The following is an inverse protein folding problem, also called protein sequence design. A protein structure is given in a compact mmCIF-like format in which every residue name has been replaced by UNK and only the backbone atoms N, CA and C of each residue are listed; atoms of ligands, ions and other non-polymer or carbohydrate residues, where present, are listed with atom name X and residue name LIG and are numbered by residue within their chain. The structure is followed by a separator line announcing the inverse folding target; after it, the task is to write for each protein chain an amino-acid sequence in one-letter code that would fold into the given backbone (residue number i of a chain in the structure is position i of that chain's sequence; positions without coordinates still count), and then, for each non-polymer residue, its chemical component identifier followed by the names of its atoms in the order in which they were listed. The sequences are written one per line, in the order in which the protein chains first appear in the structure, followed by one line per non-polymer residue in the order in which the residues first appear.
data_IF_412839110929
#
_entry.id   IF_412839110929
#
_cell.length_a   1.000
_cell.length_b   1.000
_cell.length_c   1.000
_cell.angle_alpha   90.00
_cell.angle_beta   90.00
_cell.angle_gamma   90.00
#
_symmetry.space_group_name_H-M   'P 1'
#
loop_
_entity.id
_entity.type
_entity.pdbx_description
1 polymer ?
#
# COMPACT_ATOMS: atom_id res chain seq x y z
N UNK A 1 -14.50 18.75 17.69
CA UNK A 1 -15.19 18.79 16.69
C UNK A 1 -13.78 17.99 15.58
N UNK A 2 -13.59 17.27 15.15
CA UNK A 2 -12.46 16.79 13.97
C UNK A 2 -12.78 17.96 12.26
N UNK A 3 -11.89 18.71 12.59
CA UNK A 3 -12.11 19.61 11.24
C UNK A 3 -11.36 19.28 10.23
N UNK A 4 -12.53 18.79 8.91
CA UNK A 4 -11.90 18.42 8.15
C UNK A 4 -10.05 18.98 7.89
N UNK A 5 -9.36 18.59 7.22
CA UNK A 5 -7.99 19.59 6.74
C UNK A 5 -8.05 19.55 5.66
N UNK A 6 -8.14 20.73 4.93
CA UNK A 6 -8.00 20.74 3.47
C UNK A 6 -6.88 20.62 2.76
N UNK A 7 -5.57 20.80 3.89
CA UNK A 7 -4.11 20.18 3.37
C UNK A 7 -4.32 18.43 3.01
N UNK A 8 -4.97 17.83 3.30
CA UNK A 8 -5.15 16.62 3.19
C UNK A 8 -5.33 16.29 2.22
N UNK A 9 -6.31 16.79 1.25
CA UNK A 9 -6.84 16.45 0.26
C UNK A 9 -5.90 16.56 -1.27
N UNK A 10 -4.65 17.40 -0.61
CA UNK A 10 -3.35 17.35 -2.25
C UNK A 10 -2.95 16.16 -2.30
N UNK A 11 -2.47 15.62 -0.88
CA UNK A 11 -1.83 13.92 -0.83
C UNK A 11 -2.60 12.93 -1.03
N UNK A 12 -3.88 13.25 -0.83
CA UNK A 12 -4.91 12.23 -0.92
C UNK A 12 -4.99 12.23 -2.21
N UNK A 13 -5.56 13.04 -2.81
CA UNK A 13 -5.93 12.77 -4.54
C UNK A 13 -4.52 12.06 -5.00
N UNK A 14 -3.68 12.92 -5.00
CA UNK A 14 -1.80 12.42 -5.53
C UNK A 14 -1.95 10.60 -5.69
N UNK A 15 -1.97 10.58 -3.57
CA UNK A 15 -1.90 8.75 -4.00
C UNK A 15 -3.27 7.95 -4.34
N UNK A 16 -4.63 8.45 -4.59
CA UNK A 16 -5.51 7.91 -4.74
C UNK A 16 -5.03 7.75 -6.54
N UNK A 17 -4.78 8.60 -7.32
CA UNK A 17 -4.42 8.62 -8.85
C UNK A 17 -3.37 7.59 -8.77
N UNK A 18 -1.96 7.28 -7.73
CA UNK A 18 -1.44 6.37 -7.92
C UNK A 18 -2.46 4.67 -7.89
N UNK A 19 -2.60 5.12 -6.95
CA UNK A 19 -3.74 3.27 -6.43
C UNK A 19 -4.75 3.08 -7.58
N UNK A 20 -5.39 4.07 -8.04
CA UNK A 20 -6.24 4.02 -9.40
C UNK A 20 -5.49 3.34 -10.54
N UNK A 21 -4.12 3.74 -10.87
CA UNK A 21 -3.48 3.33 -11.96
C UNK A 21 -2.72 1.77 -11.75
N UNK A 22 -1.85 1.54 -10.42
CA UNK A 22 -1.45 0.68 -9.82
C UNK A 22 -1.91 -0.37 -9.47
N UNK A 23 -3.15 0.01 -8.79
CA UNK A 23 -3.45 -1.33 -7.75
C UNK A 23 -3.02 -0.85 -6.54
N UNK A 24 -2.15 -0.48 -6.40
CA UNK A 24 -1.14 -0.09 -4.94
C UNK A 24 -1.17 1.92 -5.19
N UNK A 25 -0.73 2.08 -3.89
CA UNK A 25 -0.72 3.61 -3.93
C UNK A 25 -0.86 4.43 -2.49
N UNK A 26 -2.31 4.58 -2.06
CA UNK A 26 -2.72 4.69 -0.59
C UNK A 26 -1.81 4.20 0.58
N UNK A 27 -2.06 3.34 0.70
CA UNK A 27 -1.07 2.59 1.60
C UNK A 27 0.68 2.88 1.56
N UNK A 28 1.10 3.01 0.29
CA UNK A 28 2.53 2.68 -0.20
C UNK A 28 2.90 3.82 0.18
N UNK A 29 2.61 5.08 -0.25
CA UNK A 29 2.77 6.35 -0.55
C UNK A 29 2.40 7.19 0.27
N UNK A 30 1.50 7.26 0.67
CA UNK A 30 0.36 7.77 1.83
C UNK A 30 0.87 7.95 2.67
N UNK A 31 1.56 6.75 3.47
CA UNK A 31 1.85 6.40 4.60
C UNK A 31 3.11 7.18 5.09
N UNK A 32 4.20 7.40 3.94
CA UNK A 32 5.78 8.41 4.05
C UNK A 32 5.36 9.49 3.82
N UNK A 33 4.11 9.91 2.89
CA UNK A 33 4.10 11.98 2.89
C UNK A 33 3.58 12.03 3.72
N UNK A 34 2.02 11.23 4.48
CA UNK A 34 1.78 11.71 5.87
C UNK A 34 2.43 12.01 7.41
N UNK A 35 3.51 10.89 6.88
CA UNK A 35 4.61 11.02 8.11
C UNK A 35 5.50 11.98 8.22
N UNK A 36 5.60 12.64 6.62
CA UNK A 36 6.94 13.69 6.45
C UNK A 36 6.07 15.12 7.11
N UNK A 37 4.44 14.96 6.78
CA UNK A 37 3.82 16.06 7.14
C UNK A 37 3.70 16.28 8.91
N UNK A 38 4.25 15.42 9.55
CA UNK A 38 3.85 15.45 10.83
C UNK A 38 3.09 14.50 11.26
N UNK A 39 2.34 13.85 10.99
CA UNK A 39 0.97 12.97 11.27
C UNK A 39 1.84 11.78 12.10
N UNK A 40 1.27 11.11 13.43
CA UNK A 40 1.41 10.05 14.12
C UNK A 40 0.82 8.81 13.01
N UNK A 41 1.55 7.60 13.62
CA UNK A 41 1.48 6.62 12.54
C UNK A 41 -0.06 5.93 12.82
N UNK A 42 -0.74 6.21 14.12
CA UNK A 42 -1.97 5.96 13.96
C UNK A 42 -3.07 6.61 13.62
N UNK A 43 -2.98 7.62 13.45
CA UNK A 43 -3.50 8.73 12.46
C UNK A 43 -3.56 8.93 11.11
N UNK A 44 -1.99 8.04 10.69
CA UNK A 44 -1.64 8.02 9.26
C UNK A 44 -2.33 6.78 9.21
N UNK A 45 -2.81 5.90 9.49
CA UNK A 45 -3.26 4.98 9.36
C UNK A 45 -5.16 5.19 9.45
N UNK A 46 -5.36 5.35 10.33
CA UNK A 46 -7.02 5.75 10.69
C UNK A 46 -7.42 6.90 9.07
N UNK A 47 -6.57 7.68 9.05
CA UNK A 47 -7.07 8.47 7.65
C UNK A 47 -6.57 7.52 6.02
N UNK A 48 -5.67 6.61 6.00
CA UNK A 48 -5.47 5.60 4.90
C UNK A 48 -5.90 4.87 4.78
N UNK A 49 -6.62 3.84 5.45
CA UNK A 49 -6.86 2.73 5.58
C UNK A 49 -8.58 2.50 5.06
N UNK A 50 -9.78 3.68 5.41
CA UNK A 50 -10.42 3.89 4.71
C UNK A 50 -10.52 4.30 3.19
N UNK A 51 -9.89 4.98 2.80
CA UNK A 51 -9.18 4.90 1.47
C UNK A 51 -8.87 4.46 0.76
N UNK A 52 -7.65 3.45 1.22
CA UNK A 52 -7.30 2.14 0.61
C UNK A 52 -8.76 0.99 -0.11
N UNK A 53 -9.73 0.74 1.33
CA UNK A 53 -10.49 0.47 1.63
C UNK A 53 -11.37 0.52 0.03
N UNK A 54 -11.73 1.82 -0.01
CA UNK A 54 -13.26 1.99 -0.81
C UNK A 54 -12.21 2.40 -1.74
N UNK A 55 -11.42 2.43 -2.79
CA UNK A 55 -10.79 2.16 -3.81
C UNK A 55 -10.29 0.87 -4.53
N UNK A 56 -9.78 0.27 -3.58
CA UNK A 56 -9.85 -1.42 -3.69
C UNK A 56 -11.18 -2.07 -4.22
N UNK A 57 -11.67 -1.50 -2.63
CA UNK A 57 -13.30 -2.23 -3.31
C UNK A 57 -14.05 -1.97 -4.81
N UNK A 58 -13.72 -0.90 -5.17
CA UNK A 58 -14.33 -0.35 -6.47
C UNK A 58 -13.42 -1.11 -7.58
N UNK A 59 -12.10 -1.33 -7.30
CA UNK A 59 -11.79 -2.15 -8.00
C UNK A 59 -11.79 -3.59 -8.40
N UNK A 60 -11.76 -4.40 -7.59
CA UNK A 60 -12.49 -5.59 -7.11
C UNK A 60 -14.00 -5.67 -8.08
N UNK A 61 -14.83 -4.31 -7.49
CA UNK A 61 -16.49 -5.00 -8.33
C UNK A 61 -16.39 -4.73 -9.19
N UNK A 62 -15.60 -4.32 -10.39
CA UNK A 62 -15.40 -3.92 -11.61
C UNK A 62 -14.41 -5.40 -12.44
N UNK A 63 -13.88 -6.09 -11.40
CA UNK A 63 -12.32 -6.58 -12.22
C UNK A 63 -12.99 -8.07 -11.54
N UNK A 64 -13.64 -8.71 -10.89
CA UNK A 64 -14.03 -9.47 -9.67
C UNK A 64 -13.18 -10.93 -10.07
N UNK A 65 -13.97 -10.74 -11.48
CA UNK A 65 -13.41 -12.40 -12.51
C UNK A 65 -11.89 -12.65 -12.36
N UNK A 66 -11.34 -11.84 -12.03
CA UNK A 66 -9.84 -11.59 -12.87
C UNK A 66 -8.62 -11.48 -11.20
N UNK A 67 -9.49 -11.90 -10.29
CA UNK A 67 -8.52 -11.93 -8.97
C UNK A 67 -8.30 -13.50 -8.82
N UNK A 68 -7.06 -14.07 -8.80
CA UNK A 68 -6.28 -15.00 -8.37
C UNK A 68 -6.45 -15.70 -6.75
N UNK A 69 -7.61 -15.56 -6.77
CA UNK A 69 -8.05 -16.34 -5.58
C UNK A 69 -7.20 -17.43 -4.55
N UNK A 70 -6.70 -18.43 -5.77
CA UNK A 70 -5.19 -19.11 -4.74
C UNK A 70 -4.60 -18.05 -4.23
N UNK A 71 -3.84 -17.43 -4.12
CA UNK A 71 -3.17 -16.41 -4.34
C UNK A 71 -3.42 -15.89 -2.75
N UNK A 72 -4.94 -15.60 -3.40
CA UNK A 72 -5.26 -14.71 -1.79
C UNK A 72 -5.92 -15.50 -0.66
N UNK A 73 -6.10 -16.42 -1.18
CA UNK A 73 -6.11 -17.80 0.19
C UNK A 73 -4.75 -17.77 0.90
N UNK A 74 -3.65 -17.91 -0.15
CA UNK A 74 -2.34 -17.68 0.71
C UNK A 74 -2.19 -16.35 1.55
N UNK A 75 -2.64 -15.35 1.06
CA UNK A 75 -2.23 -14.26 1.86
C UNK A 75 -2.90 -13.81 3.23
N UNK A 76 -4.59 -14.72 3.06
CA UNK A 76 -5.23 -15.09 4.30
C UNK A 76 -4.87 -15.63 5.35
N UNK A 77 -3.97 -16.55 4.61
CA UNK A 77 -3.31 -17.74 6.46
C UNK A 77 -1.72 -17.09 6.42
N UNK A 78 -0.93 -16.77 5.70
CA UNK A 78 0.09 -16.25 5.81
C UNK A 78 0.60 -14.71 6.20
N UNK A 79 -0.04 -13.69 5.25
CA UNK A 79 0.79 -12.59 5.18
C UNK A 79 -0.68 -12.11 6.58
N UNK A 80 -2.11 -11.94 6.45
CA UNK A 80 -2.49 -11.04 7.32
C UNK A 80 -2.40 -11.61 8.60
N UNK A 81 -2.09 -12.78 9.36
CA UNK A 81 -1.64 -12.96 10.55
C UNK A 81 -0.46 -12.15 10.88
N UNK A 82 0.49 -12.45 10.23
CA UNK A 82 1.86 -11.36 10.19
C UNK A 82 1.19 -9.70 10.40
N UNK A 83 0.30 -9.81 9.44
CA UNK A 83 -0.22 -8.19 9.52
C UNK A 83 -0.64 -7.25 10.68
N UNK A 84 -1.15 -8.37 11.33
CA UNK A 84 -2.16 -7.90 12.65
C UNK A 84 -1.02 -7.77 13.82
N UNK A 85 -0.32 -8.99 13.82
CA UNK A 85 1.08 -9.30 15.33
C UNK A 85 2.32 -8.11 15.42
N UNK A 86 2.63 -7.32 13.69
CA UNK A 86 3.42 -7.11 13.80
C UNK A 86 2.67 -5.58 13.68
N UNK A 87 1.69 -5.23 13.53
CA UNK A 87 0.77 -3.60 13.35
C UNK A 87 1.12 -3.33 14.82
N UNK A 88 0.85 -4.99 15.82
CA UNK A 88 0.57 -4.22 17.22
C UNK A 88 1.57 -4.06 18.00
N UNK A 89 2.87 -4.38 17.28
CA UNK A 89 4.16 -4.24 18.01
C UNK A 89 4.85 -2.92 17.15
N UNK A 90 4.25 -2.50 15.84
CA UNK A 90 4.79 -0.95 15.47
C UNK A 90 3.82 -0.22 16.37
N UNK A 91 2.47 -0.16 16.69
CA UNK A 91 1.65 0.75 17.44
C UNK A 91 2.08 0.53 18.86
N UNK A 92 2.82 -0.17 19.52
CA UNK A 92 3.76 -0.22 20.78
C UNK A 92 5.32 0.64 20.58
N UNK A 93 5.97 -0.01 19.87
CA UNK A 93 7.20 0.91 19.82
C UNK A 93 7.13 2.10 19.35
N UNK A 94 6.18 2.30 19.02
CA UNK A 94 5.73 4.32 18.92
C UNK A 94 6.85 4.31 17.64
N UNK A 95 6.86 5.48 17.11
CA UNK A 95 7.63 6.38 15.94
C UNK A 95 8.84 5.76 15.58
N UNK A 96 9.49 5.00 16.19
CA UNK A 96 11.39 4.73 15.52
C UNK A 96 11.11 4.00 14.45
N UNK A 97 10.40 4.02 13.53
CA UNK A 97 10.50 3.26 12.04
C UNK A 97 10.68 3.75 10.82
N UNK A 98 11.16 5.11 10.93
CA UNK A 98 11.23 6.13 9.92
C UNK A 98 12.51 5.56 9.21
N UNK A 99 13.67 5.52 9.50
CA UNK A 99 14.99 4.75 8.86
C UNK A 99 14.73 3.83 8.10
N UNK A 100 13.78 2.62 8.81
CA UNK A 100 13.57 1.27 8.39
C UNK A 100 12.67 1.47 7.28
N UNK A 101 11.33 1.92 7.22
CA UNK A 101 11.12 2.65 5.85
C UNK A 101 11.58 3.10 4.86
N UNK A 102 12.64 4.13 4.98
CA UNK A 102 13.43 4.75 4.02
C UNK A 102 14.00 3.91 3.24
N UNK A 103 14.43 3.09 3.90
CA UNK A 103 15.75 2.03 3.36
C UNK A 103 15.09 0.86 2.96
N UNK A 104 13.60 0.53 3.36
CA UNK A 104 12.75 -0.32 2.20
C UNK A 104 12.53 0.09 1.00
N UNK A 105 12.17 1.37 1.16
CA UNK A 105 12.28 2.56 -0.13
C UNK A 105 12.95 2.18 -1.19
N UNK A 106 14.11 2.74 -0.44
CA UNK A 106 15.52 2.82 -1.50
C UNK A 106 15.77 1.07 -1.93
N UNK A 107 15.93 0.30 -1.05
CA UNK A 107 16.11 -1.17 -1.41
C UNK A 107 15.33 -1.25 -2.53
N UNK A 108 14.02 -0.97 -3.13
CA UNK A 108 13.30 -1.88 -3.60
C UNK A 108 13.15 -0.94 -5.09
N UNK A 109 13.58 0.59 -4.93
CA UNK A 109 13.67 1.50 -6.15
C UNK A 109 15.18 1.08 -6.68
N UNK A 110 16.01 0.42 -5.82
CA UNK A 110 17.21 -0.12 -6.58
C UNK A 110 17.23 -0.92 -7.27
N UNK A 111 16.29 -2.04 -6.82
CA UNK A 111 16.35 -3.49 -7.40
C UNK A 111 16.49 -3.51 -8.62
N UNK A 112 15.94 -2.59 -9.32
CA UNK A 112 15.68 -2.76 -10.63
C UNK A 112 16.88 -2.54 -11.47
N UNK A 113 17.56 -1.70 -10.79
CA UNK A 113 18.98 -1.02 -11.50
C UNK A 113 20.43 -2.13 -11.06
N UNK A 114 20.00 -2.54 -10.18
CA UNK A 114 20.86 -3.62 -10.26
C UNK A 114 20.57 -5.02 -10.08
N UNK A 115 21.14 -5.41 -11.54
CA UNK A 115 20.82 -7.51 -11.73
C UNK A 115 21.31 -8.32 -11.17
N UNK A 116 22.21 -8.05 -10.22
CA UNK A 116 22.47 -8.94 -8.87
C UNK A 116 21.47 -9.37 -7.93
N UNK A 117 21.01 -8.30 -7.58
CA UNK A 117 19.96 -7.63 -6.52
C UNK A 117 18.49 -8.61 -7.57
N UNK A 118 18.43 -8.02 -8.59
CA UNK A 118 17.30 -8.92 -9.16
C UNK A 118 17.10 -10.18 -9.01
N UNK A 119 18.28 -10.80 -9.84
CA UNK A 119 18.70 -12.20 -10.18
C UNK A 119 18.14 -12.99 -8.78
N UNK A 120 19.23 -12.19 -7.72
CA UNK A 120 18.85 -12.80 -5.96
C UNK A 120 17.31 -12.90 -5.85
N UNK A 121 16.58 -11.66 -5.60
CA UNK A 121 15.22 -11.44 -5.21
C UNK A 121 14.34 -12.91 -6.15
N UNK A 122 14.74 -12.77 -7.50
CA UNK A 122 13.97 -14.02 -8.47
C UNK A 122 14.52 -15.24 -8.01
N UNK A 123 15.40 -15.45 -7.59
CA UNK A 123 15.67 -16.79 -7.15
C UNK A 123 14.64 -17.04 -6.09
N UNK A 124 14.19 -16.04 -5.10
CA UNK A 124 13.62 -16.49 -3.89
C UNK A 124 12.13 -16.96 -4.00
N UNK A 125 11.56 -16.35 -5.47
CA UNK A 125 10.55 -16.74 -5.84
C UNK A 125 10.01 -18.53 -5.43
N UNK A 126 10.68 -19.04 -5.77
CA UNK A 126 9.92 -20.46 -5.23
C UNK A 126 9.78 -20.88 -3.93
N UNK A 127 10.11 -19.83 -2.88
CA UNK A 127 9.55 -20.01 -1.62
C UNK A 127 8.05 -18.79 -1.26
N UNK A 128 7.06 -19.22 -1.67
CA UNK A 128 5.80 -18.64 -2.09
C UNK A 128 5.74 -17.97 -0.31
N UNK A 129 5.37 -19.20 0.53
CA UNK A 129 5.05 -19.09 2.10
C UNK A 129 6.26 -17.72 2.33
N UNK A 130 7.72 -18.08 2.33
CA UNK A 130 8.52 -16.98 3.30
C UNK A 130 8.28 -15.65 2.50
N UNK A 131 7.02 -15.51 1.23
CA UNK A 131 7.32 -14.24 0.41
C UNK A 131 5.99 -13.67 1.28
N UNK A 132 5.21 -14.67 1.60
CA UNK A 132 3.91 -14.00 2.10
C UNK A 132 4.08 -13.82 3.69
N UNK A 133 4.61 -14.37 4.30
CA UNK A 133 5.04 -13.96 5.57
C UNK A 133 6.24 -12.46 5.52
N UNK A 134 7.37 -12.46 4.61
CA UNK A 134 7.60 -11.43 4.81
C UNK A 134 7.05 -9.80 3.93
N UNK A 135 6.05 -9.74 2.62
CA UNK A 135 4.98 -8.86 2.90
C UNK A 135 4.64 -8.89 4.05
N UNK A 136 3.67 -9.71 5.19
CA UNK A 136 2.75 -9.39 5.99
C UNK A 136 3.88 -8.89 7.38
N UNK A 137 4.92 -9.22 8.17
CA UNK A 137 5.87 -8.47 8.40
C UNK A 137 5.96 -7.29 7.82
N UNK A 138 6.50 -6.81 7.09
CA UNK A 138 6.97 -5.36 6.28
C UNK A 138 5.36 -4.36 6.53
N UNK A 139 4.35 -5.28 6.25
CA UNK A 139 3.20 -4.09 6.15
C UNK A 139 2.52 -4.32 7.34
N UNK A 140 2.75 -4.69 8.36
CA UNK A 140 2.36 -4.92 9.40
C UNK A 140 3.06 -3.59 10.44
N UNK A 141 4.60 -4.27 10.12
CA UNK A 141 5.28 -2.72 10.94
C UNK A 141 5.32 -1.48 10.06
N UNK A 142 4.99 -1.15 8.78
CA UNK A 142 5.69 -0.08 8.07
C UNK A 142 4.80 0.50 6.98
N UNK A 143 3.53 -0.56 6.38
CA UNK A 143 2.67 -0.08 5.68
C UNK A 143 3.03 -0.35 4.33
N UNK A 144 4.37 -0.71 4.51
CA UNK A 144 4.71 -0.62 2.54
C UNK A 144 4.80 -1.74 2.24
N UNK A 145 4.03 -3.39 2.75
CA UNK A 145 4.50 -4.50 2.04
C UNK A 145 3.84 -4.44 0.71
N UNK A 146 3.17 -3.10 0.21
CA UNK A 146 3.03 -3.04 -0.80
C UNK A 146 3.49 -3.59 -2.18
N UNK A 147 4.53 -2.95 -2.09
CA UNK A 147 5.98 -3.00 -2.87
C UNK A 147 6.26 -4.68 -3.02
N UNK A 148 6.52 -5.36 -1.85
CA UNK A 148 6.59 -6.78 -1.63
C UNK A 148 5.93 -7.35 -2.56
N UNK A 149 4.26 -7.01 -2.38
CA UNK A 149 2.82 -7.66 -3.77
C UNK A 149 3.10 -7.46 -4.57
N UNK A 150 3.23 -6.09 -4.95
CA UNK A 150 3.06 -5.78 -6.41
C UNK A 150 4.75 -6.31 -6.84
N UNK A 151 5.74 -6.79 -6.55
CA UNK A 151 6.66 -7.23 -6.82
C UNK A 151 6.09 -9.17 -7.14
N UNK A 152 5.82 -9.26 -6.04
CA UNK A 152 5.37 -10.77 -5.94
C UNK A 152 4.67 -11.33 -7.22
N UNK A 153 3.37 -10.65 -7.31
CA UNK A 153 2.40 -10.48 -8.19
C UNK A 153 2.81 -10.35 -9.69
N UNK A 154 3.84 -9.43 -9.91
CA UNK A 154 4.29 -9.58 -10.87
C UNK A 154 5.34 -10.64 -11.70
N UNK A 155 6.11 -11.21 -10.72
CA UNK A 155 6.84 -12.53 -10.75
C UNK A 155 5.60 -13.46 -11.64
N UNK A 156 4.41 -13.76 -11.73
CA UNK A 156 3.61 -14.51 -11.45
C UNK A 156 3.03 -14.44 -12.82
N UNK A 157 3.90 -13.68 -13.86
CA UNK A 157 3.73 -13.09 -15.02
C UNK A 157 2.00 -13.11 -15.93
N UNK A 158 0.96 -12.68 -14.80
CA UNK A 158 -0.31 -12.11 -14.85
C UNK A 158 -0.59 -11.36 -16.11
N UNK A 159 -1.56 -10.64 -16.56
CA UNK A 159 -1.91 -9.75 -17.11
C UNK A 159 -2.03 -8.20 -16.25
N UNK A 160 -2.10 -7.13 -17.26
CA UNK A 160 -2.12 -5.71 -15.74
C UNK A 160 -3.99 -6.29 -15.06
N UNK A 161 -5.01 -6.87 -16.00
CA UNK A 161 -6.19 -6.71 -15.32
C UNK A 161 -6.04 -7.70 -13.96
N UNK A 162 -5.77 -9.18 -14.23
CA UNK A 162 -5.74 -9.98 -13.02
C UNK A 162 -4.34 -9.41 -11.86
N UNK A 163 -3.19 -9.06 -12.76
CA UNK A 163 -2.59 -8.53 -11.47
C UNK A 163 -3.06 -7.15 -10.67
N UNK A 164 -3.03 -6.15 -11.29
CA UNK A 164 -4.22 -5.31 -10.62
C UNK A 164 -5.56 -5.58 -9.67
N UNK A 165 -5.89 -6.46 -10.17
CA UNK A 165 -6.99 -6.62 -9.62
C UNK A 165 -6.98 -7.49 -8.02
N UNK A 166 -5.72 -8.58 -8.45
CA UNK A 166 -5.32 -9.21 -7.49
C UNK A 166 -4.96 -8.74 -6.19
N UNK A 167 -3.91 -7.76 -6.71
CA UNK A 167 -3.82 -6.60 -5.65
C UNK A 167 -4.42 -5.66 -4.68
N UNK A 168 -5.49 -5.57 -5.29
CA UNK A 168 -6.82 -4.93 -5.17
C UNK A 168 -7.12 -5.36 -3.71
N UNK A 169 -7.70 -6.96 -3.99
CA UNK A 169 -8.10 -7.66 -3.24
C UNK A 169 -7.23 -8.01 -2.15
N UNK A 170 -6.00 -8.11 -2.01
CA UNK A 170 -4.76 -8.17 -1.11
C UNK A 170 -5.37 -7.35 -0.09
N UNK A 171 -5.12 -5.79 -0.76
CA UNK A 171 -4.90 -4.74 -0.01
C UNK A 171 -6.52 -4.76 0.77
N UNK A 172 -8.20 -5.10 0.11
CA UNK A 172 -8.76 -4.69 1.24
C UNK A 172 -8.71 -5.71 2.33
N UNK A 173 -7.95 -6.75 2.35
CA UNK A 173 -7.55 -7.72 3.50
C UNK A 173 -6.80 -6.99 4.32
N UNK A 174 -5.59 -5.68 3.72
CA UNK A 174 -4.42 -5.64 4.26
C UNK A 174 -5.08 -4.22 5.09
N UNK A 175 -6.20 -3.64 4.59
CA UNK A 175 -6.41 -2.66 5.36
C UNK A 175 -7.76 -2.84 6.59
N UNK A 176 -8.36 -3.47 6.02
CA UNK A 176 -9.85 -4.31 6.49
C UNK A 176 -9.02 -4.62 8.29
N UNK A 177 -8.48 -5.13 8.26
CA UNK A 177 -7.69 -6.47 9.32
C UNK A 177 -6.50 -5.20 10.22
N UNK A 178 -5.82 -4.15 9.26
CA UNK A 178 -5.45 -3.22 10.36
C UNK A 178 -5.90 -2.08 10.84
N UNK A 179 -7.53 -1.81 10.01
CA UNK A 179 -8.31 -1.19 10.69
C UNK A 179 -9.10 -1.70 11.53
N UNK A 180 -9.04 -2.99 11.69
CA UNK A 180 -9.90 -3.77 12.89
C UNK A 180 -8.59 -3.72 13.91
N UNK A 181 -7.48 -4.35 13.85
CA UNK A 181 -6.43 -4.18 14.71
C UNK A 181 -6.26 -2.88 15.17
N UNK A 182 -6.20 -1.53 14.68
CA UNK A 182 -6.11 -0.20 14.86
C UNK A 182 -7.08 0.32 16.09
N UNK A 183 -8.13 -0.16 15.76
CA UNK A 183 -9.65 0.54 16.61
C UNK A 183 -9.89 -0.72 17.79
N UNK A 184 -9.17 -2.35 17.91
CA UNK A 184 -9.56 -2.45 18.76
C UNK A 184 -8.04 -2.04 19.82
N UNK A 185 -7.19 -1.77 19.16
CA UNK A 185 -6.21 -1.71 20.14
C UNK A 185 -5.40 0.18 21.08
N UNK A 186 -6.34 0.95 20.21
CA UNK A 186 -6.23 2.23 20.06
C UNK A 186 -7.56 2.94 19.76
N UNK A 187 -8.54 2.96 20.44
CA UNK A 187 -9.93 2.99 20.39
C UNK A 187 -10.19 4.55 20.40
N UNK A 188 -9.37 5.39 20.76
CA UNK A 188 -9.15 7.17 20.20
C UNK A 188 -9.07 6.97 18.25
N UNK A 189 -8.24 6.15 18.28
CA UNK A 189 -8.31 6.67 16.55
C UNK A 189 -9.73 6.46 15.51
N UNK A 190 -10.73 5.68 16.82
CA UNK A 190 -12.11 5.98 16.29
C UNK A 190 -13.27 7.57 15.51
N UNK A 191 -12.29 8.31 16.48
CA UNK A 191 -12.49 9.66 16.17
C UNK A 191 -12.57 10.23 14.83
N UNK A 192 -11.48 10.32 14.55
CA UNK A 192 -10.57 10.34 12.85
C UNK A 192 -11.77 9.78 11.70
N UNK A 193 -12.11 8.67 11.84
CA UNK A 193 -12.94 7.59 10.89
C UNK A 193 -14.10 8.11 10.15
N UNK A 194 -14.35 9.19 10.80
CA UNK A 194 -15.60 10.06 10.39
C UNK A 194 -15.21 11.23 8.82
N UNK A 195 -14.19 11.53 9.43
CA UNK A 195 -13.62 12.32 8.44
C UNK A 195 -12.52 11.87 7.41
N UNK A 196 -12.09 10.40 7.51
CA UNK A 196 -11.44 9.53 6.99
C UNK A 196 -12.89 8.74 5.46
N UNK A 197 -13.87 8.83 5.88
CA UNK A 197 -15.01 8.39 4.99
C UNK A 197 -15.30 9.77 3.93
N UNK A 198 -14.72 10.87 4.39
CA UNK A 198 -15.20 11.99 3.41
C UNK A 198 -13.41 11.23 2.36
N UNK A 199 -12.49 11.48 2.94
CA UNK A 199 -11.66 11.41 2.33
C UNK A 199 -11.26 10.02 1.00
N UNK A 200 -12.02 9.16 2.03
CA UNK A 200 -12.13 7.70 0.84
C UNK A 200 -13.30 7.83 -0.43
N UNK A 201 -14.52 8.76 0.02
CA UNK A 201 -15.20 9.07 -0.80
C UNK A 201 -14.93 10.11 -1.83
N UNK A 202 -13.93 11.07 -1.79
CA UNK A 202 -13.13 11.96 -3.00
C UNK A 202 -11.95 10.75 -3.40
N UNK A 203 -11.15 10.28 -2.58
CA UNK A 203 -10.76 9.06 -3.11
C UNK A 203 -11.27 7.99 -4.61
N UNK A 204 -12.73 7.60 -4.25
CA UNK A 204 -13.17 6.78 -4.83
C UNK A 204 -13.67 7.68 -6.20
N UNK A 205 -13.84 9.22 -5.95
CA UNK A 205 -14.00 9.73 -7.63
C UNK A 205 -12.91 10.12 -7.89
N UNK A 206 -11.75 9.69 -7.20
CA UNK A 206 -10.50 10.35 -8.14
C UNK A 206 -10.37 8.79 -9.02
N UNK A 207 -10.35 7.65 -8.06
CA UNK A 207 -10.06 6.36 -8.63
C UNK A 207 -11.29 6.29 -10.12
N UNK A 208 -12.85 6.44 -9.55
CA UNK A 208 -13.64 6.60 -11.35
C UNK A 208 -13.03 7.25 -12.35
N UNK A 209 -12.33 8.83 -12.02
CA UNK A 209 -12.01 9.22 -13.16
C UNK A 209 -10.57 8.68 -13.89
N UNK A 210 -9.84 8.50 -12.85
CA UNK A 210 -8.49 8.14 -13.26
C UNK A 210 -8.15 6.87 -14.58
N UNK A 211 -9.03 5.75 -13.71
CA UNK A 211 -9.24 4.78 -14.62
C UNK A 211 -10.00 4.88 -15.57
N UNK A 212 -10.86 5.51 -16.05
CA UNK A 212 -10.78 5.69 -17.46
C UNK A 212 -10.55 6.70 -18.40
N UNK A 213 -9.70 7.23 -17.88
CA UNK A 213 -8.91 8.43 -18.64
C UNK A 213 -7.16 7.89 -18.68
N UNK A 214 -6.10 7.23 -17.81
CA UNK A 214 -4.93 6.86 -17.31
C UNK A 214 -5.45 5.26 -17.83
N UNK A 215 -5.47 4.76 -16.64
CA UNK A 215 -5.37 3.09 -16.80
C UNK A 215 -5.81 2.71 -17.80
N UNK A 216 -6.27 2.75 -18.57
CA UNK A 216 -6.88 1.98 -20.28
C UNK A 216 -5.72 2.18 -21.10
N UNK A 217 -5.22 3.52 -20.92
CA UNK A 217 -4.25 4.10 -21.84
C UNK A 217 -2.54 4.18 -21.99
N UNK A 218 -2.40 3.28 -20.39
CA UNK A 218 -0.94 3.10 -19.71
C UNK A 218 -0.52 2.05 -20.41
N UNK A 219 0.79 2.12 -21.08
CA UNK A 219 1.55 0.42 -21.54
C UNK A 219 1.70 -0.26 -20.63
N UNK A 220 2.09 -1.16 -20.76
CA UNK A 220 2.60 -2.08 -19.56
C UNK A 220 4.43 -1.51 -19.14
N UNK A 221 5.10 -1.16 -20.43
CA UNK A 221 6.29 0.00 -19.96
C UNK A 221 6.26 1.06 -19.63
N UNK A 222 5.33 1.50 -19.77
CA UNK A 222 5.13 2.57 -19.00
C UNK A 222 4.77 2.59 -17.70
N UNK A 223 4.09 2.05 -16.96
CA UNK A 223 3.80 1.75 -16.26
C UNK A 223 4.84 1.21 -14.74
N UNK A 224 5.85 0.06 -15.41
CA UNK A 224 6.72 -0.25 -14.82
C UNK A 224 7.57 0.98 -14.28
N UNK A 225 8.03 1.88 -15.11
CA UNK A 225 9.29 2.94 -15.41
C UNK A 225 8.48 4.14 -14.08
N UNK A 226 6.72 4.36 -14.36
CA UNK A 226 6.49 5.18 -13.44
C UNK A 226 6.20 5.02 -11.70
N UNK A 227 6.34 3.39 -11.96
CA UNK A 227 6.06 2.87 -10.28
C UNK A 227 7.59 2.50 -9.89
N UNK A 228 8.79 2.70 -10.64
CA UNK A 228 9.84 3.13 -10.24
C UNK A 228 10.33 3.84 -9.72
N UNK A 229 10.16 4.77 -10.80
CA UNK A 229 10.55 6.19 -10.15
C UNK A 229 9.86 7.18 -9.21
N UNK A 230 8.83 6.75 -8.99
CA UNK A 230 7.91 6.93 -7.31
C UNK A 230 8.00 6.46 -6.40
N UNK A 231 8.63 4.93 -6.41
CA UNK A 231 9.27 4.47 -5.45
C UNK A 231 10.71 4.71 -4.36
N UNK A 232 11.78 5.08 -5.84
CA UNK A 232 12.83 6.20 -5.65
C UNK A 232 12.48 7.75 -4.77
N UNK A 233 11.55 8.66 -5.47
CA UNK A 233 11.01 9.65 -4.79
C UNK A 233 11.07 9.65 -3.81
N UNK A 234 9.82 8.44 -3.17
CA UNK A 234 9.77 8.13 -1.94
C UNK A 234 10.51 7.91 -0.74
N UNK A 235 11.08 7.04 -1.66
CA UNK A 235 12.32 6.74 -0.80
C UNK A 235 13.37 7.54 0.07
N UNK A 236 13.70 8.45 -1.42
CA UNK A 236 14.93 10.08 -0.90
C UNK A 236 13.80 10.83 -0.19
N UNK A 237 12.47 10.70 0.00
CA UNK A 237 11.50 12.11 0.83
C UNK A 237 11.64 11.81 2.41
N UNK A 238 11.42 10.29 2.30
CA UNK A 238 11.27 9.69 3.70
C UNK A 238 13.00 9.76 4.45
N UNK A 239 14.08 9.20 3.22
CA UNK A 239 15.36 9.26 3.94
C UNK A 239 16.22 10.64 4.10
N UNK A 240 15.14 11.70 3.64
CA UNK A 240 15.82 12.95 3.94
C UNK A 240 15.16 13.69 5.16
N UNK A 241 14.37 13.37 5.68
CA UNK A 241 13.16 13.39 7.24
C UNK A 241 13.81 12.86 8.11
N UNK A 242 14.29 11.67 7.96
CA UNK A 242 14.55 10.52 8.93
C UNK A 242 16.37 11.19 9.31
N UNK A 243 17.43 11.64 8.54
CA UNK A 243 18.27 12.46 9.34
C UNK A 243 18.23 13.39 9.62
#
# INVERSE_FOLDING_TARGET
MNTIEPLLFIPIVAVALVQSVFGVGVLLFGTPILIVMGYDYPTVLATLLPISIGISLSQIVRDARSVDLHFIRGILLWTVPCIVLFLIVALRAGQSFGLLIAGLLLLFALKNQWPALRVAIDRTARFERTWLVCIGVMHGLTNLGGSLLSMRVQQMNHGKEVARATIAAAYVLFAAFQLATLTITRPESRAQLGNSLIYAAAGVAVYLFANEFIFKRISNQGYAKAFNGFLLCSGLLVAFKSI
#
